data_IF_576131032374
#
_entry.id   IF_576131032374
#
_cell.length_a   1.000
_cell.length_b   1.000
_cell.length_c   1.000
_cell.angle_alpha   90.00
_cell.angle_beta   90.00
_cell.angle_gamma   90.00
#
_symmetry.space_group_name_H-M   'P 1'
#
loop_
_entity.id
_entity.type
_entity.pdbx_description
1 polymer ?
#
# COMPACT_ATOMS: atom_id res chain seq x y z
N UNK A 1 -23.99 6.84 1.05
CA UNK A 1 -23.08 6.07 0.41
C UNK A 1 -23.75 4.35 0.34
N UNK A 2 -23.75 4.38 -1.20
CA UNK A 2 -23.90 2.92 -1.51
C UNK A 2 -22.96 1.76 -1.17
N UNK A 3 -23.45 0.94 -0.08
CA UNK A 3 -23.08 -0.21 0.19
C UNK A 3 -22.16 -0.88 -0.58
N UNK A 4 -20.93 -0.75 -0.65
CA UNK A 4 -20.40 -1.48 -1.65
C UNK A 4 -20.46 -3.04 -0.83
N UNK A 5 -21.02 -4.14 -1.68
CA UNK A 5 -21.38 -5.43 -1.59
C UNK A 5 -20.07 -6.00 -1.28
N UNK A 6 -19.20 -6.30 -0.51
CA UNK A 6 -18.11 -6.78 -0.58
C UNK A 6 -17.80 -8.23 -1.77
N UNK A 7 -16.72 -7.89 -2.72
CA UNK A 7 -16.19 -8.92 -3.76
C UNK A 7 -15.62 -10.58 -2.85
N UNK A 8 -15.13 -9.99 -2.13
CA UNK A 8 -14.84 -11.69 -1.04
C UNK A 8 -14.74 -11.17 0.48
N UNK A 9 -14.97 -12.63 0.93
CA UNK A 9 -15.41 -12.75 2.32
C UNK A 9 -13.77 -12.06 3.08
N UNK A 10 -13.77 -12.02 4.43
CA UNK A 10 -12.66 -11.64 5.42
C UNK A 10 -12.13 -13.08 5.24
N UNK A 11 -11.97 -14.16 5.39
CA UNK A 11 -11.43 -15.28 5.25
C UNK A 11 -10.87 -15.32 4.21
N UNK A 12 -11.31 -15.38 2.98
CA UNK A 12 -10.76 -15.35 1.79
C UNK A 12 -9.31 -14.24 1.63
N UNK A 13 -9.71 -12.91 2.09
CA UNK A 13 -8.71 -11.90 1.55
C UNK A 13 -7.97 -11.98 3.03
N UNK A 14 -8.07 -12.74 3.91
CA UNK A 14 -6.93 -12.64 5.15
C UNK A 14 -6.09 -14.10 4.77
N UNK A 15 -6.63 -14.79 4.13
CA UNK A 15 -5.73 -16.18 3.37
C UNK A 15 -4.91 -15.69 1.75
N UNK A 16 -5.84 -14.50 1.12
CA UNK A 16 -4.90 -14.21 0.02
C UNK A 16 -3.60 -13.25 0.62
N UNK A 17 -3.93 -12.26 1.58
CA UNK A 17 -3.03 -11.44 1.94
C UNK A 17 -1.93 -12.24 2.93
N UNK A 18 -2.14 -13.11 3.53
CA UNK A 18 -1.23 -14.21 4.20
C UNK A 18 -0.23 -15.02 3.44
N UNK A 19 -0.67 -15.45 2.21
CA UNK A 19 0.47 -16.10 0.95
C UNK A 19 1.40 -14.72 0.75
N UNK A 20 0.71 -13.41 0.18
CA UNK A 20 1.12 -12.44 -0.24
C UNK A 20 2.54 -12.04 0.67
N UNK A 21 2.00 -11.73 2.01
CA UNK A 21 3.19 -11.56 2.88
C UNK A 21 3.95 -12.88 3.16
N UNK A 22 4.12 -13.86 2.91
CA UNK A 22 5.11 -15.02 3.41
C UNK A 22 6.16 -15.02 1.89
N UNK A 23 5.80 -14.36 1.09
CA UNK A 23 6.58 -13.85 -0.01
C UNK A 23 7.55 -12.94 0.68
N UNK A 24 7.37 -11.49 1.30
CA UNK A 24 7.98 -11.02 1.73
C UNK A 24 8.19 -10.82 2.82
N UNK A 25 8.27 -11.17 4.26
CA UNK A 25 8.27 -11.81 5.32
C UNK A 25 8.70 -12.61 6.03
N UNK A 26 9.26 -13.34 4.95
CA UNK A 26 9.45 -15.12 5.23
C UNK A 26 9.94 -15.42 6.49
N UNK A 27 10.59 -14.74 6.80
CA UNK A 27 11.44 -14.45 8.16
C UNK A 27 10.73 -14.51 9.60
N UNK A 28 9.63 -13.70 9.43
CA UNK A 28 9.19 -13.87 10.51
C UNK A 28 7.62 -14.64 10.49
N UNK A 29 7.37 -15.13 9.56
CA UNK A 29 6.49 -16.31 9.35
C UNK A 29 6.91 -17.38 10.36
N UNK A 30 8.78 -17.67 10.05
CA UNK A 30 9.36 -18.93 10.45
C UNK A 30 9.31 -18.81 11.90
N UNK A 31 9.41 -17.57 12.41
CA UNK A 31 10.00 -17.34 13.92
C UNK A 31 8.43 -17.54 14.53
N UNK A 32 7.08 -17.12 14.14
CA UNK A 32 5.84 -17.17 14.56
C UNK A 32 5.44 -15.80 15.03
N UNK A 33 5.84 -15.10 14.38
CA UNK A 33 5.73 -13.20 14.91
C UNK A 33 4.28 -12.57 14.06
N UNK A 34 3.98 -13.77 12.62
CA UNK A 34 2.53 -13.55 11.90
C UNK A 34 1.60 -14.17 12.53
N UNK A 35 0.73 -14.16 12.98
CA UNK A 35 -0.55 -14.76 12.94
C UNK A 35 -1.38 -14.40 12.46
N UNK A 36 -2.75 -15.04 12.40
CA UNK A 36 -4.12 -14.49 11.60
C UNK A 36 -4.81 -13.29 12.44
N UNK A 37 -4.90 -13.39 13.39
CA UNK A 37 -5.26 -11.99 14.46
C UNK A 37 -4.35 -10.80 14.20
N UNK A 38 -2.93 -11.23 14.42
CA UNK A 38 -2.11 -10.01 13.97
C UNK A 38 -2.21 -9.37 12.67
N UNK A 39 -2.60 -9.90 11.58
CA UNK A 39 -2.08 -9.50 10.32
C UNK A 39 -3.95 -8.59 10.23
N UNK A 40 -5.14 -9.34 10.94
CA UNK A 40 -6.41 -8.57 10.93
C UNK A 40 -6.23 -7.33 12.03
N UNK A 41 -5.08 -7.00 12.73
CA UNK A 41 -4.85 -6.07 13.69
C UNK A 41 -3.71 -5.11 13.08
N UNK A 42 -2.75 -5.86 12.88
CA UNK A 42 -1.74 -4.62 11.90
C UNK A 42 -2.30 -3.96 9.99
N UNK A 43 -3.21 -5.14 10.20
CA UNK A 43 -3.71 -4.60 8.31
C UNK A 43 -4.83 -4.74 7.99
N UNK A 44 -5.56 -3.85 9.29
CA UNK A 44 -7.50 -4.02 8.74
C UNK A 44 -7.50 -3.45 7.51
N UNK A 45 -6.79 -2.36 6.81
CA UNK A 45 -7.16 -1.38 6.07
C UNK A 45 -7.18 -1.99 4.60
N UNK A 46 -6.09 -3.51 4.69
CA UNK A 46 -5.86 -3.54 3.42
C UNK A 46 -6.85 -4.81 3.39
N UNK A 47 -6.90 -5.35 4.69
CA UNK A 47 -8.32 -6.91 4.32
C UNK A 47 -9.68 -5.81 3.78
N UNK A 48 -10.01 -4.84 4.60
CA UNK A 48 -10.97 -4.25 3.93
C UNK A 48 -10.87 -4.12 1.96
N UNK A 49 -9.68 -3.53 1.98
CA UNK A 49 -9.44 -3.42 0.66
C UNK A 49 -9.53 -4.08 -0.33
N UNK A 50 -9.10 -5.56 0.12
CA UNK A 50 -9.32 -7.03 -0.45
C UNK A 50 -10.71 -7.23 -0.30
N UNK A 51 -11.55 -6.92 0.80
CA UNK A 51 -12.81 -7.14 0.70
C UNK A 51 -13.65 -6.64 -0.43
N UNK A 52 -13.38 -5.43 -0.75
CA UNK A 52 -13.85 -4.18 -1.32
C UNK A 52 -13.79 -4.51 -3.19
N UNK A 53 -12.28 -5.31 -2.68
CA UNK A 53 -11.92 -5.21 -4.40
C UNK A 53 -11.05 -4.26 -5.19
N UNK A 54 -10.84 -3.77 -4.23
CA UNK A 54 -10.03 -2.54 -4.39
C UNK A 54 -8.34 -2.85 -4.42
N UNK A 55 -8.03 -3.50 -3.56
CA UNK A 55 -6.80 -4.38 -3.86
C UNK A 55 -6.51 -5.38 -4.73
N UNK A 56 -5.60 -5.72 -5.45
CA UNK A 56 -4.80 -6.74 -6.31
C UNK A 56 -3.69 -7.01 -5.50
N UNK A 57 -3.37 -7.81 -5.54
CA UNK A 57 -1.79 -7.80 -4.58
C UNK A 57 -0.71 -8.63 -5.52
N UNK A 58 -1.42 -9.71 -6.52
CA UNK A 58 -0.68 -10.23 -7.64
C UNK A 58 -1.46 -9.73 -9.04
N UNK A 59 -1.58 -8.73 -9.54
CA UNK A 59 -1.69 -8.35 -10.96
C UNK A 59 -0.94 -8.68 -12.24
N UNK A 60 -1.92 -10.02 -12.93
CA UNK A 60 -1.16 -10.37 -14.08
C UNK A 60 -0.34 -10.13 -14.69
N UNK A 61 -0.24 -8.76 -15.14
CA UNK A 61 0.09 -7.78 -16.46
C UNK A 61 1.41 -7.33 -15.80
N UNK A 62 1.53 -7.04 -14.58
CA UNK A 62 2.46 -6.11 -13.93
C UNK A 62 3.46 -6.88 -13.27
N UNK A 63 2.64 -8.05 -12.40
CA UNK A 63 3.46 -8.88 -11.67
C UNK A 63 3.61 -7.91 -10.29
N UNK A 64 2.67 -6.95 -9.66
CA UNK A 64 3.03 -6.18 -9.13
C UNK A 64 1.67 -5.54 -8.03
N UNK A 65 1.44 -5.39 -6.96
CA UNK A 65 0.32 -5.18 -6.05
C UNK A 65 -0.25 -3.57 -6.93
N UNK A 66 -1.67 -3.71 -7.01
CA UNK A 66 -2.27 -2.72 -7.62
C UNK A 66 -3.37 -2.13 -6.57
N UNK A 67 -3.59 -1.14 -6.33
CA UNK A 67 -4.76 -0.71 -5.40
C UNK A 67 -5.57 0.11 -6.59
N UNK A 68 -6.56 0.20 -6.18
CA UNK A 68 -7.45 1.49 -6.79
C UNK A 68 -8.61 2.36 -5.90
N UNK A 69 -7.94 3.65 -6.05
CA UNK A 69 -8.43 4.28 -4.90
C UNK A 69 -9.56 4.62 -5.14
N UNK A 70 -10.58 4.54 -3.71
CA UNK A 70 -11.94 5.37 -3.60
C UNK A 70 -12.12 6.46 -3.81
N UNK A 71 -11.50 7.87 -3.77
CA UNK A 71 -11.39 8.74 -3.74
C UNK A 71 -10.25 9.26 -5.35
N UNK A 72 -10.61 9.12 -6.30
CA UNK A 72 -9.68 9.45 -7.35
C UNK A 72 -8.83 10.98 -7.37
N UNK A 73 -7.76 11.18 -7.27
CA UNK A 73 -6.82 12.12 -7.08
C UNK A 73 -7.35 12.58 -8.30
N UNK A 74 -8.17 14.17 -8.46
CA UNK A 74 -8.70 15.35 -9.47
C UNK A 74 -7.39 15.82 -9.92
N UNK A 75 -6.67 16.03 -11.02
CA UNK A 75 -5.76 17.19 -11.19
C UNK A 75 -6.55 18.47 -11.32
N UNK A 76 -5.81 19.41 -11.38
CA UNK A 76 -6.48 21.33 -11.86
C UNK A 76 -6.95 21.44 -12.73
N UNK A 77 -8.28 21.59 -12.52
CA UNK A 77 -9.37 21.81 -13.94
C UNK A 77 -10.18 19.97 -13.96
N UNK A 78 -10.47 19.45 -12.61
CA UNK A 78 -11.12 18.80 -12.81
C UNK A 78 -10.98 17.61 -14.62
N UNK A 79 -10.67 17.11 -14.58
CA UNK A 79 -10.36 16.56 -15.89
C UNK A 79 -9.82 15.07 -15.44
N UNK A 80 -11.49 14.36 -15.63
CA UNK A 80 -11.13 13.54 -15.35
C UNK A 80 -10.57 12.36 -16.04
N UNK A 81 -10.15 12.61 -17.30
CA UNK A 81 -9.25 11.63 -17.79
C UNK A 81 -7.67 11.94 -17.55
N UNK A 82 -7.34 12.56 -16.44
CA UNK A 82 -6.00 12.94 -15.75
C UNK A 82 -5.28 12.27 -14.24
N UNK A 83 -7.20 12.38 -14.03
CA UNK A 83 -6.81 11.94 -12.37
C UNK A 83 -6.81 10.42 -11.92
N UNK A 84 -6.11 10.48 -11.11
CA UNK A 84 -5.63 9.22 -10.74
C UNK A 84 -5.76 8.15 -10.09
N UNK A 85 -6.48 7.07 -10.48
CA UNK A 85 -7.35 6.43 -10.32
C UNK A 85 -7.08 5.27 -9.39
N UNK A 86 -5.46 4.46 -9.63
CA UNK A 86 -4.70 3.45 -9.44
C UNK A 86 -3.54 3.51 -8.79
N UNK A 87 -2.93 3.02 -8.10
CA UNK A 87 -1.48 2.72 -7.31
C UNK A 87 -0.95 1.74 -7.65
N UNK A 88 0.08 1.72 -8.81
CA UNK A 88 0.78 0.74 -8.73
C UNK A 88 2.48 0.56 -7.59
N UNK A 89 2.35 -0.82 -7.06
CA UNK A 89 3.10 -0.49 -6.09
C UNK A 89 5.46 -1.21 -6.06
N UNK A 90 6.22 -0.69 -6.38
CA UNK A 90 7.18 -1.18 -6.07
C UNK A 90 7.43 -2.24 -5.22
N UNK A 91 7.32 -3.30 -5.42
CA UNK A 91 7.30 -4.20 -4.07
C UNK A 91 9.10 -4.85 -3.46
N UNK A 92 10.08 -3.88 -4.43
CA UNK A 92 11.39 -3.77 -4.28
C UNK A 92 12.13 -2.62 -4.42
N UNK A 93 12.43 -2.17 -3.18
CA UNK A 93 13.51 -1.17 -2.87
C UNK A 93 15.02 -1.42 -3.12
N UNK A 94 15.81 -1.28 -4.06
CA UNK A 94 17.50 -1.72 -4.29
C UNK A 94 18.25 -1.02 -2.83
N UNK A 95 19.31 -1.13 -2.61
CA UNK A 95 20.23 -0.75 -1.81
C UNK A 95 20.49 0.71 -2.01
N UNK A 96 21.05 0.93 -3.76
CA UNK A 96 21.22 2.38 -3.85
C UNK A 96 20.05 2.73 -3.83
N UNK A 97 19.08 3.19 -3.66
CA UNK A 97 17.72 3.86 -3.98
C UNK A 97 17.31 3.90 -2.14
N UNK A 98 17.62 3.16 -1.85
CA UNK A 98 17.24 3.19 0.09
C UNK A 98 18.52 4.17 0.31
N UNK A 99 19.92 3.87 -0.22
CA UNK A 99 20.67 5.17 0.45
C UNK A 99 20.47 6.86 -0.26
N UNK A 100 19.98 6.70 -1.71
CA UNK A 100 19.29 7.72 -1.67
C UNK A 100 18.41 8.19 -1.48
N UNK A 101 16.93 7.37 -0.91
CA UNK A 101 16.04 8.26 0.11
C UNK A 101 16.57 8.59 1.43
N UNK A 102 17.74 8.07 2.00
CA UNK A 102 17.91 8.48 3.01
C UNK A 102 19.11 9.74 3.16
N UNK A 103 19.44 10.26 1.86
CA UNK A 103 20.48 11.44 1.73
C UNK A 103 19.78 13.13 1.94
N UNK A 104 20.97 13.04 3.29
CA UNK A 104 20.35 14.34 3.52
C UNK A 104 18.97 14.11 4.88
N UNK A 105 18.64 13.18 5.26
CA UNK A 105 17.76 12.53 6.32
C UNK A 105 18.50 12.23 7.70
N UNK A 106 18.05 12.79 8.79
CA UNK A 106 18.57 12.42 9.89
C UNK A 106 17.31 11.50 10.55
N UNK A 107 17.14 10.31 10.52
CA UNK A 107 16.48 9.36 10.46
C UNK A 107 15.54 9.40 12.11
N UNK A 108 16.64 10.34 13.21
CA UNK A 108 16.04 9.67 14.55
C UNK A 108 15.35 11.29 14.37
N UNK A 109 15.38 12.27 13.52
CA UNK A 109 14.40 13.59 14.28
C UNK A 109 13.38 13.60 12.96
N UNK A 110 13.48 13.16 11.92
CA UNK A 110 12.84 13.35 10.59
C UNK A 110 12.26 12.13 10.04
N UNK A 111 12.04 11.13 10.49
CA UNK A 111 11.22 10.30 10.28
C UNK A 111 10.08 10.06 9.30
N UNK A 112 9.27 11.00 9.41
CA UNK A 112 8.14 12.06 8.86
C UNK A 112 8.59 11.93 7.21
N UNK A 113 9.69 12.72 7.03
CA UNK A 113 10.15 13.02 5.68
C UNK A 113 10.74 11.49 5.40
N UNK A 114 11.63 10.84 6.02
CA UNK A 114 11.94 9.65 5.28
C UNK A 114 10.39 8.61 5.15
N UNK A 115 9.39 9.01 5.35
CA UNK A 115 8.01 8.06 5.30
C UNK A 115 7.66 8.34 3.52
N UNK A 116 7.42 9.92 4.23
CA UNK A 116 6.72 10.85 2.81
C UNK A 116 7.73 10.16 1.33
N UNK A 117 9.03 10.45 1.47
CA UNK A 117 9.98 9.86 0.34
C UNK A 117 9.84 8.48 0.10
N UNK A 118 9.84 7.69 1.28
CA UNK A 118 9.48 6.10 0.73
C UNK A 118 8.24 5.45 0.26
N UNK A 119 6.80 6.37 0.46
CA UNK A 119 5.88 5.98 0.45
C UNK A 119 6.16 6.78 -1.28
N UNK A 120 6.29 7.69 -1.71
CA UNK A 120 6.86 8.07 -3.25
C UNK A 120 7.40 7.43 -3.94
N UNK A 121 8.28 6.83 -3.50
CA UNK A 121 9.18 6.14 -3.98
C UNK A 121 8.49 4.14 -4.04
N UNK A 122 7.64 4.03 -3.34
CA UNK A 122 6.87 2.74 -3.45
C UNK A 122 5.77 2.98 -4.81
N UNK A 123 5.01 4.26 -4.51
CA UNK A 123 3.95 4.70 -5.12
C UNK A 123 3.91 5.07 -6.56
N UNK A 124 5.27 5.81 -6.52
CA UNK A 124 5.08 6.55 -7.64
C UNK A 124 4.28 7.99 -7.67
N UNK A 125 4.24 8.42 -6.92
CA UNK A 125 2.91 9.34 -6.10
C UNK A 125 4.16 10.30 -6.48
N UNK A 126 3.13 11.92 -7.03
CA UNK A 126 3.75 12.88 -6.61
C UNK A 126 3.57 13.56 -4.73
N UNK A 127 4.13 14.16 -4.21
CA UNK A 127 3.96 14.85 -2.79
C UNK A 127 2.74 14.91 -2.69
N UNK A 128 2.05 16.11 -3.79
CA UNK A 128 0.80 16.69 -4.07
C UNK A 128 -0.33 15.88 -4.21
N UNK A 129 -0.18 14.41 -4.68
CA UNK A 129 -1.12 13.61 -4.59
C UNK A 129 -1.16 12.63 -4.08
N UNK A 130 -0.29 12.41 -2.59
CA UNK A 130 -0.35 12.15 -1.71
C UNK A 130 -0.91 12.80 -0.72
N UNK A 131 -0.32 13.72 -0.84
CA UNK A 131 -1.15 15.71 0.06
C UNK A 131 -3.02 14.85 -0.06
N UNK A 132 -3.00 14.97 -1.55
CA UNK A 132 -4.78 14.79 -2.09
C UNK A 132 -5.45 13.29 -1.42
N UNK A 133 -4.81 12.11 -0.85
CA UNK A 133 -5.53 11.11 -1.09
C UNK A 133 -6.80 11.32 0.27
N UNK A 134 -7.80 10.57 0.17
CA UNK A 134 -8.25 10.87 1.19
C UNK A 134 -7.87 9.73 2.64
N UNK A 135 -7.80 9.88 3.25
CA UNK A 135 -7.56 9.50 4.87
C UNK A 135 -7.67 7.41 4.14
N UNK A 136 -8.58 6.66 4.20
CA UNK A 136 -8.79 5.97 4.11
C UNK A 136 -7.90 5.21 2.73
N UNK A 137 -7.45 5.64 1.72
CA UNK A 137 -6.98 5.47 1.04
C UNK A 137 -5.19 5.38 1.15
N UNK A 138 -4.78 6.49 1.75
CA UNK A 138 -3.57 6.93 2.44
C UNK A 138 -3.33 5.96 3.21
N UNK A 139 -4.23 5.57 4.20
CA UNK A 139 -3.94 4.48 5.52
C UNK A 139 -3.65 3.04 4.83
N UNK A 140 -4.53 2.68 3.97
CA UNK A 140 -4.42 1.16 2.95
C UNK A 140 -3.11 1.40 2.15
N UNK A 141 -2.65 2.27 1.41
CA UNK A 141 -1.26 2.23 1.20
C UNK A 141 -0.39 2.50 1.92
N UNK A 142 -0.28 3.42 3.06
CA UNK A 142 0.49 3.05 4.14
C UNK A 142 1.29 1.98 4.41
N UNK A 143 -0.34 1.25 5.03
CA UNK A 143 0.14 -0.28 5.76
C UNK A 143 0.70 -1.26 4.77
N UNK A 144 0.22 -1.18 3.54
CA UNK A 144 0.54 -2.00 2.19
C UNK A 144 2.60 -1.50 1.75
N UNK A 145 2.70 -0.32 2.12
CA UNK A 145 3.97 0.32 1.84
C UNK A 145 4.91 -0.84 3.14
N UNK A 146 4.46 -0.67 3.78
CA UNK A 146 5.20 -1.58 5.23
C UNK A 146 5.72 -2.81 5.03
N UNK A 147 4.78 -3.75 4.00
CA UNK A 147 5.11 -4.88 3.99
C UNK A 147 6.79 -5.41 2.51
N UNK A 148 6.95 -3.87 2.51
CA UNK A 148 8.47 -4.11 1.26
C UNK A 148 9.54 -3.54 2.38
N UNK A 149 9.66 -3.02 3.20
CA UNK A 149 10.45 -2.84 4.20
C UNK A 149 11.17 -3.81 4.42
#
# INVERSE_FOLDING_TARGET
MKENKAAISEEVALNEFKEFLKKFKKREFRRGKITDEKILDDYPNIIDALMDGLLVLENKETGKPVFTLRFPIETEGKNEALAVKTVTFKTRTKPSDMVRLLDGINPQTQQAKYVMRYLQHVTNLAQGEIDNLDKDDYDTISQLATVFQ
#
